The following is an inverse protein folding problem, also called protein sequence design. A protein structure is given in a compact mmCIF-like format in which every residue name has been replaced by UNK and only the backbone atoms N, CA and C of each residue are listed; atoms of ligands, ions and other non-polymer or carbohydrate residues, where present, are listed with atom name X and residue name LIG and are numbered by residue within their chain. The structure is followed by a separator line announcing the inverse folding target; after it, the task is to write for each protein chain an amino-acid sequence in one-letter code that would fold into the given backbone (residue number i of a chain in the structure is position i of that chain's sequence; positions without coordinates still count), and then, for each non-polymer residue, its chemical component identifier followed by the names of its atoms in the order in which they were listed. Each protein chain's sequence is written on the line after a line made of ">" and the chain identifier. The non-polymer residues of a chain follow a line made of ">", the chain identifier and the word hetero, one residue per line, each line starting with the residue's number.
data_IF_877901839280
#
_entry.id   IF_877901839280
#
_cell.length_a   1.000
_cell.length_b   1.000
_cell.length_c   1.000
_cell.angle_alpha   90.00
_cell.angle_beta   90.00
_cell.angle_gamma   90.00
#
_symmetry.space_group_name_H-M   'P 1'
#
loop_
_entity.id
_entity.type
_entity.pdbx_description
1 polymer ?
#
# COMPACT_ATOMS: atom_id res chain seq x y z
N UNK A 1 2.75 14.40 87.62
CA UNK A 1 1.92 12.98 87.39
C UNK A 1 2.62 12.45 85.71
N UNK A 2 3.57 11.62 85.75
CA UNK A 2 3.03 10.02 85.72
C UNK A 2 2.20 9.77 84.91
N UNK A 3 2.20 8.84 83.71
CA UNK A 3 3.47 8.30 83.78
C UNK A 3 3.94 7.62 81.80
N UNK A 4 4.90 7.80 81.49
CA UNK A 4 5.60 6.56 80.66
C UNK A 4 4.65 6.48 79.37
N UNK A 5 5.83 6.37 77.95
CA UNK A 5 7.06 6.78 77.85
C UNK A 5 7.53 7.15 76.23
N UNK A 6 8.44 6.58 75.32
CA UNK A 6 9.38 5.77 75.16
C UNK A 6 10.56 5.92 73.85
N UNK A 7 10.99 4.64 73.64
CA UNK A 7 12.49 4.81 73.29
C UNK A 7 12.01 5.30 71.27
N UNK A 8 12.56 6.14 70.78
CA UNK A 8 14.08 6.24 70.15
C UNK A 8 14.26 5.27 69.32
N UNK A 9 15.25 5.73 68.24
CA UNK A 9 14.59 5.74 66.94
C UNK A 9 15.63 4.67 65.53
N UNK A 10 14.87 4.89 64.48
CA UNK A 10 15.16 4.62 63.49
C UNK A 10 15.50 5.75 62.17
N UNK A 11 16.78 5.66 61.69
CA UNK A 11 17.01 6.48 60.90
C UNK A 11 16.71 5.83 59.16
N UNK A 12 15.93 6.63 58.77
CA UNK A 12 15.80 7.18 57.16
C UNK A 12 14.91 8.07 57.16
N UNK A 13 15.80 9.38 55.59
CA UNK A 13 15.96 9.48 54.67
C UNK A 13 15.24 10.18 54.02
N UNK A 14 15.72 11.00 53.08
CA UNK A 14 15.06 11.92 52.57
C UNK A 14 13.90 11.61 51.13
N UNK A 15 12.91 11.80 51.33
CA UNK A 15 12.19 11.96 50.23
C UNK A 15 10.44 12.06 50.51
N UNK A 16 10.33 13.92 50.31
CA UNK A 16 9.06 14.69 49.83
C UNK A 16 8.99 16.00 49.14
N UNK A 17 9.53 14.95 47.66
CA UNK A 17 9.29 16.46 46.99
C UNK A 17 9.45 15.20 45.61
N UNK A 18 8.48 14.78 45.41
CA UNK A 18 8.28 14.39 44.11
C UNK A 18 6.26 14.13 43.98
N UNK A 19 5.53 15.51 44.76
CA UNK A 19 4.18 15.12 44.14
C UNK A 19 4.05 16.47 42.92
N UNK A 20 4.69 15.62 41.65
CA UNK A 20 4.03 16.33 40.57
C UNK A 20 4.52 15.17 39.35
N UNK A 21 4.87 14.30 39.32
CA UNK A 21 5.27 13.31 38.13
C UNK A 21 4.53 11.98 37.90
N UNK A 22 3.07 11.72 38.31
CA UNK A 22 2.18 11.64 37.46
C UNK A 22 1.25 11.55 36.23
N UNK A 23 2.32 12.01 35.60
CA UNK A 23 1.38 11.68 34.01
C UNK A 23 2.88 11.40 33.16
N UNK A 24 3.07 10.35 32.74
CA UNK A 24 4.39 10.67 31.58
C UNK A 24 3.20 10.61 30.37
N UNK A 25 3.75 11.74 29.79
CA UNK A 25 3.31 12.40 28.56
C UNK A 25 4.19 10.84 27.97
N UNK A 26 4.17 10.36 26.95
CA UNK A 26 4.36 9.41 25.77
C UNK A 26 5.94 10.08 25.12
N UNK A 27 7.05 9.05 26.12
CA UNK A 27 8.37 9.71 25.13
C UNK A 27 8.06 8.33 24.41
N UNK A 28 7.89 8.71 23.14
CA UNK A 28 7.81 7.87 21.60
C UNK A 28 9.62 7.30 21.75
N UNK A 29 9.19 5.92 22.20
CA UNK A 29 10.04 4.90 21.91
C UNK A 29 10.46 4.74 20.47
N UNK A 30 11.56 5.19 19.51
CA UNK A 30 11.63 5.11 18.45
C UNK A 30 12.13 3.62 18.08
N UNK A 31 12.27 3.41 17.09
CA UNK A 31 12.01 1.32 16.58
C UNK A 31 13.12 1.83 15.76
N UNK A 32 14.90 1.40 15.85
CA UNK A 32 15.64 1.49 14.79
C UNK A 32 14.97 1.19 13.44
N UNK A 33 15.87 1.81 12.83
CA UNK A 33 15.60 1.39 11.20
C UNK A 33 16.76 0.35 10.28
N UNK A 34 15.95 -0.86 11.19
CA UNK A 34 16.84 -2.08 10.47
C UNK A 34 16.66 -1.98 8.53
N UNK A 35 16.89 -3.14 8.31
CA UNK A 35 17.37 -3.45 6.67
C UNK A 35 15.56 -3.60 5.90
N UNK A 36 14.94 -3.04 5.73
CA UNK A 36 13.60 -3.15 4.86
C UNK A 36 14.07 -2.36 3.00
N UNK A 37 13.13 -2.81 2.64
CA UNK A 37 12.42 -2.57 1.06
C UNK A 37 11.20 -2.99 1.14
N UNK A 38 10.89 -1.50 0.11
CA UNK A 38 9.30 -0.66 0.26
C UNK A 38 9.30 -0.06 -1.18
N UNK A 39 8.53 -0.04 -2.33
CA UNK A 39 8.15 0.77 -3.36
C UNK A 39 7.49 1.88 -3.49
N UNK A 40 7.73 2.97 -4.15
CA UNK A 40 7.12 3.86 -3.77
C UNK A 40 7.32 4.93 -5.62
N UNK A 41 6.15 5.56 -5.30
CA UNK A 41 5.78 6.59 -6.87
C UNK A 41 6.67 7.63 -6.11
N UNK A 42 7.14 8.49 -6.94
CA UNK A 42 8.15 9.43 -6.75
C UNK A 42 6.40 10.97 -6.81
N UNK A 43 6.93 12.20 -6.43
CA UNK A 43 6.31 13.25 -6.44
C UNK A 43 7.13 14.15 -7.53
N UNK A 44 6.91 14.04 -8.50
CA UNK A 44 7.48 15.23 -9.11
C UNK A 44 7.05 15.69 -10.81
N UNK A 45 6.81 17.04 -11.25
CA UNK A 45 5.94 17.26 -11.86
C UNK A 45 6.06 17.18 -13.25
N UNK A 46 7.71 16.28 -13.78
CA UNK A 46 8.31 16.06 -14.72
C UNK A 46 8.49 14.75 -15.52
N UNK A 47 9.18 14.24 -14.41
CA UNK A 47 9.12 12.44 -15.04
C UNK A 47 8.34 11.92 -13.48
N UNK A 48 7.92 10.62 -14.05
CA UNK A 48 7.02 9.93 -13.18
C UNK A 48 8.10 8.26 -13.28
N UNK A 49 8.69 8.80 -12.02
CA UNK A 49 9.49 7.70 -11.83
C UNK A 49 8.83 6.36 -10.75
N UNK A 50 9.37 5.28 -10.65
CA UNK A 50 9.01 4.34 -9.68
C UNK A 50 10.19 4.14 -8.80
N UNK A 51 10.48 3.36 -7.77
CA UNK A 51 11.45 3.62 -7.35
C UNK A 51 11.51 2.20 -6.40
N UNK A 52 12.44 0.83 -6.36
CA UNK A 52 12.77 0.55 -4.69
C UNK A 52 13.09 0.79 -3.93
N UNK A 53 12.64 0.92 -2.58
CA UNK A 53 13.53 2.08 -1.57
C UNK A 53 14.01 1.02 -0.51
N UNK A 54 15.03 1.03 -0.21
CA UNK A 54 15.67 0.44 0.62
C UNK A 54 16.02 1.29 1.87
N UNK A 55 15.45 0.77 3.09
CA UNK A 55 15.24 1.69 4.31
C UNK A 55 16.81 1.25 5.70
N UNK A 56 17.56 0.93 4.82
CA UNK A 56 18.48 -0.15 6.26
C UNK A 56 19.69 0.34 6.72
N UNK A 57 20.14 0.17 8.14
CA UNK A 57 21.05 0.67 8.32
C UNK A 57 22.31 0.97 8.01
N UNK A 58 23.03 0.23 7.10
CA UNK A 58 24.47 0.16 6.33
C UNK A 58 24.24 1.18 5.26
N UNK A 59 23.46 1.68 4.28
CA UNK A 59 22.78 2.48 3.39
C UNK A 59 21.68 2.57 2.73
N UNK A 60 21.15 3.33 3.37
CA UNK A 60 19.78 3.38 3.12
C UNK A 60 19.75 3.87 1.83
N UNK A 61 18.99 3.62 0.51
CA UNK A 61 19.48 3.59 -0.87
C UNK A 61 17.60 3.67 -1.70
N UNK A 62 17.99 4.32 -2.75
CA UNK A 62 16.62 4.43 -4.03
C UNK A 62 17.44 3.98 -5.34
N UNK A 63 16.78 2.74 -6.08
CA UNK A 63 17.34 2.08 -7.14
C UNK A 63 15.88 2.88 -8.35
N UNK A 64 16.14 3.39 -8.99
CA UNK A 64 14.61 3.44 -10.31
C UNK A 64 14.64 2.20 -10.58
N UNK A 65 13.59 1.80 -10.66
CA UNK A 65 12.34 0.79 -11.39
C UNK A 65 12.34 0.75 -12.32
N UNK A 66 11.40 1.65 -12.56
CA UNK A 66 10.64 2.70 -13.94
C UNK A 66 11.05 3.95 -14.29
N UNK A 67 10.80 4.27 -15.18
CA UNK A 67 10.27 5.91 -15.75
C UNK A 67 9.10 5.85 -16.71
N UNK A 68 8.40 5.98 -16.01
CA UNK A 68 6.93 6.11 -16.84
C UNK A 68 7.27 7.23 -18.30
N UNK A 69 7.90 8.60 -17.78
CA UNK A 69 7.91 9.57 -18.60
C UNK A 69 8.58 9.33 -20.02
N UNK A 70 9.86 8.45 -19.81
CA UNK A 70 10.64 7.64 -20.36
C UNK A 70 9.82 6.71 -21.58
N UNK A 71 9.05 6.19 -20.72
CA UNK A 71 8.15 4.30 -21.39
C UNK A 71 7.50 5.17 -22.65
N UNK A 72 6.52 6.32 -22.13
CA UNK A 72 5.73 7.15 -22.95
C UNK A 72 6.63 7.44 -24.11
N UNK A 73 7.64 7.14 -24.59
CA UNK A 73 8.18 8.10 -25.30
C UNK A 73 9.05 7.09 -26.10
N UNK A 74 9.06 5.55 -25.45
CA UNK A 74 9.53 4.49 -26.33
C UNK A 74 8.27 3.54 -26.87
N UNK A 75 7.17 3.33 -25.83
CA UNK A 75 6.47 2.37 -26.45
C UNK A 75 4.76 3.31 -27.12
N UNK A 76 5.28 2.23 -28.50
CA UNK A 76 3.63 3.21 -28.82
C UNK A 76 2.57 2.48 -28.53
N UNK A 77 2.64 1.84 -27.78
CA UNK A 77 1.34 1.37 -27.37
C UNK A 77 1.35 2.33 -25.59
N UNK A 78 2.16 2.64 -25.48
CA UNK A 78 1.63 3.11 -23.89
C UNK A 78 0.29 3.61 -23.38
N UNK A 79 -0.18 2.56 -22.70
CA UNK A 79 -1.31 3.76 -21.70
C UNK A 79 -1.30 5.14 -21.36
N UNK A 80 -1.68 6.00 -22.28
CA UNK A 80 -1.38 7.29 -21.86
C UNK A 80 -2.31 7.60 -20.55
N UNK A 81 -3.76 6.83 -20.45
CA UNK A 81 -4.46 6.80 -19.39
C UNK A 81 -3.80 6.76 -18.50
N UNK A 82 -2.72 5.94 -18.09
CA UNK A 82 -1.61 5.95 -17.03
C UNK A 82 -1.10 7.30 -16.13
N UNK A 83 -1.27 8.16 -17.28
CA UNK A 83 -0.74 9.44 -16.43
C UNK A 83 -1.91 10.73 -15.37
N UNK A 84 -1.38 11.42 -14.79
CA UNK A 84 -2.67 12.15 -14.24
C UNK A 84 -2.34 13.95 -14.72
N UNK A 85 -2.60 14.35 -14.93
CA UNK A 85 -2.72 15.71 -15.58
C UNK A 85 -3.09 16.89 -14.91
N UNK A 86 -2.38 17.61 -14.82
CA UNK A 86 -2.74 19.28 -14.54
C UNK A 86 -4.47 19.87 -14.98
N UNK A 87 -4.91 19.29 -16.24
CA UNK A 87 -6.26 19.35 -16.73
C UNK A 87 -7.06 18.32 -17.00
N UNK A 88 -8.48 18.18 -16.85
CA UNK A 88 -9.32 17.43 -17.37
C UNK A 88 -9.41 16.37 -18.82
N UNK A 89 -8.77 17.69 -19.86
CA UNK A 89 -8.55 17.22 -21.02
C UNK A 89 -7.09 16.40 -21.67
N UNK A 90 -6.31 15.82 -20.69
CA UNK A 90 -5.01 14.89 -20.38
C UNK A 90 -4.07 16.14 -21.13
N UNK A 91 -4.41 17.23 -21.14
CA UNK A 91 -3.04 18.31 -21.98
C UNK A 91 -2.50 18.88 -20.41
N UNK A 92 -1.28 19.53 -20.94
CA UNK A 92 -0.08 20.48 -19.86
C UNK A 92 0.52 19.38 -19.09
N UNK A 93 0.64 20.05 -18.22
CA UNK A 93 1.89 19.51 -17.37
C UNK A 93 1.20 18.37 -16.27
N UNK A 94 1.67 17.28 -15.96
CA UNK A 94 1.56 16.21 -15.13
C UNK A 94 1.32 16.62 -13.38
N UNK A 95 0.01 16.58 -12.79
CA UNK A 95 0.05 15.96 -11.58
C UNK A 95 0.95 15.83 -10.90
N UNK A 96 1.17 16.51 -9.71
CA UNK A 96 2.70 16.09 -9.16
C UNK A 96 1.97 14.93 -7.90
N UNK A 97 0.94 14.40 -7.72
CA UNK A 97 0.54 13.44 -6.65
C UNK A 97 0.32 12.60 -7.61
N UNK A 98 -0.30 12.03 -8.65
CA UNK A 98 0.01 10.97 -9.59
C UNK A 98 1.09 10.55 -10.20
N UNK A 99 1.46 9.16 -10.45
CA UNK A 99 0.60 8.48 -10.13
C UNK A 99 0.39 8.20 -8.09
N UNK A 100 -0.53 7.36 -7.84
CA UNK A 100 -0.90 7.22 -6.35
C UNK A 100 -1.28 5.94 -5.89
N UNK A 101 -2.19 5.78 -4.83
CA UNK A 101 -2.71 4.25 -4.32
C UNK A 101 -2.05 3.10 -4.62
N UNK A 102 -0.88 3.25 -4.64
CA UNK A 102 0.24 2.61 -4.74
C UNK A 102 0.43 1.19 -4.26
N UNK A 103 0.18 0.27 -4.53
CA UNK A 103 -0.55 -1.46 -4.23
C UNK A 103 0.34 -2.69 -5.08
N UNK A 104 1.45 -2.92 -4.44
CA UNK A 104 1.97 -4.50 -4.87
C UNK A 104 1.19 -5.92 -4.55
N UNK A 105 0.94 -6.39 -5.17
CA UNK A 105 -0.12 -7.40 -4.93
C UNK A 105 0.62 -9.20 -4.34
N UNK A 106 2.29 -8.78 -4.21
CA UNK A 106 2.85 -10.03 -3.23
C UNK A 106 3.34 -10.94 -4.84
N UNK A 107 3.49 -10.70 -6.08
CA UNK A 107 4.22 -11.45 -7.24
C UNK A 107 4.62 -10.54 -8.16
N UNK A 108 4.12 -9.65 -9.16
CA UNK A 108 4.37 -8.80 -10.36
C UNK A 108 3.83 -8.13 -10.73
N UNK A 109 3.11 -7.20 -9.82
CA UNK A 109 1.88 -6.26 -10.51
C UNK A 109 2.09 -4.97 -8.83
N UNK A 110 2.36 -3.86 -9.87
CA UNK A 110 2.68 -2.68 -8.92
C UNK A 110 1.27 -2.30 -9.26
N UNK A 111 0.24 -1.93 -8.76
CA UNK A 111 -1.07 -1.28 -9.11
C UNK A 111 -0.82 0.43 -8.61
N UNK A 112 -1.21 0.92 -9.23
CA UNK A 112 -1.60 2.67 -8.90
C UNK A 112 -2.62 3.17 -10.01
N UNK A 113 -3.45 4.26 -9.02
CA UNK A 113 -4.14 5.24 -9.71
C UNK A 113 -3.53 6.35 -10.38
N UNK A 114 -4.13 6.38 -11.58
CA UNK A 114 -3.86 8.14 -11.85
C UNK A 114 -5.10 8.90 -11.78
N UNK A 115 -5.42 10.35 -11.82
CA UNK A 115 -6.53 11.25 -12.11
C UNK A 115 -5.98 12.67 -12.61
N UNK A 116 -7.12 13.63 -13.13
CA UNK A 116 -7.11 14.59 -13.73
C UNK A 116 -7.30 15.58 -12.40
N UNK A 117 -6.20 16.76 -12.88
CA UNK A 117 -6.97 17.46 -11.69
C UNK A 117 -8.24 18.55 -12.53
N UNK A 118 -9.48 18.69 -11.93
CA UNK A 118 -10.53 19.64 -11.89
C UNK A 118 -11.23 20.69 -11.28
N UNK A 119 -11.06 21.72 -11.97
CA UNK A 119 -12.27 22.72 -11.06
C UNK A 119 -13.72 22.17 -10.59
N UNK A 120 -13.57 20.63 -10.55
CA UNK A 120 -15.20 20.57 -9.77
C UNK A 120 -14.60 19.07 -8.86
N UNK A 121 -13.89 18.98 -7.96
CA UNK A 121 -13.46 17.97 -7.47
C UNK A 121 -14.63 16.20 -7.34
N UNK A 122 -15.82 16.60 -7.46
CA UNK A 122 -16.94 15.63 -7.88
C UNK A 122 -17.14 14.52 -9.37
N UNK A 123 -16.17 15.58 -10.33
CA UNK A 123 -15.73 15.20 -11.32
C UNK A 123 -14.80 14.48 -11.68
N UNK A 124 -13.89 14.33 -10.45
CA UNK A 124 -12.40 13.44 -10.99
C UNK A 124 -12.92 11.91 -10.62
N UNK A 125 -12.20 11.25 -11.42
CA UNK A 125 -12.28 9.81 -12.00
C UNK A 125 -10.55 9.47 -11.81
N UNK A 126 -10.57 8.39 -10.80
CA UNK A 126 -9.01 7.75 -10.98
C UNK A 126 -9.58 6.56 -12.00
N UNK A 127 -8.24 6.59 -12.59
CA UNK A 127 -7.76 5.08 -13.66
C UNK A 127 -7.14 4.53 -12.92
N UNK A 128 -7.30 2.84 -12.60
CA UNK A 128 -6.43 1.92 -12.13
C UNK A 128 -5.83 1.31 -13.50
N UNK A 129 -4.28 1.71 -12.83
CA UNK A 129 -3.08 0.66 -13.73
C UNK A 129 -2.12 0.00 -13.30
N UNK A 130 -1.67 -0.77 -13.92
CA UNK A 130 -0.52 -1.60 -12.90
C UNK A 130 1.06 -1.06 -13.64
N UNK A 131 2.05 -1.57 -13.17
CA UNK A 131 3.22 -1.72 -13.70
C UNK A 131 3.94 -3.05 -13.51
N UNK A 132 3.91 -3.45 -14.46
CA UNK A 132 4.35 -4.95 -14.29
C UNK A 132 5.86 -5.09 -14.46
N UNK A 133 6.34 -5.74 -13.05
CA UNK A 133 7.66 -5.96 -12.74
C UNK A 133 8.60 -6.74 -13.60
N UNK A 134 7.57 -8.06 -14.15
CA UNK A 134 8.13 -8.96 -14.84
C UNK A 134 8.10 -8.36 -16.70
N UNK A 135 7.18 -7.86 -16.91
CA UNK A 135 7.29 -7.48 -18.34
C UNK A 135 7.91 -5.79 -18.76
N UNK A 136 8.15 -5.62 -17.58
CA UNK A 136 8.60 -4.10 -17.64
C UNK A 136 8.07 -3.27 -18.85
N UNK A 137 6.42 -2.73 -18.34
CA UNK A 137 5.76 -2.40 -19.00
C UNK A 137 4.21 -2.09 -18.22
N UNK A 138 3.53 -0.56 -18.53
CA UNK A 138 2.56 -0.32 -18.17
C UNK A 138 1.32 -0.62 -18.76
N UNK A 139 0.14 -0.65 -17.99
CA UNK A 139 -1.05 -1.23 -18.04
C UNK A 139 -2.67 -0.57 -17.40
N UNK A 140 -3.39 -0.12 -18.64
CA UNK A 140 -4.62 0.51 -17.78
C UNK A 140 -5.38 -0.75 -17.85
N UNK A 141 -6.67 -1.13 -16.25
CA UNK A 141 -7.00 -1.44 -15.83
C UNK A 141 -8.55 -1.18 -16.46
N UNK A 142 -8.95 0.02 -15.27
CA UNK A 142 -10.67 0.39 -15.49
C UNK A 142 -10.54 1.92 -15.42
N UNK A 143 -11.55 2.69 -15.13
CA UNK A 143 -12.02 3.30 -15.16
C UNK A 143 -12.74 3.40 -13.23
N UNK A 144 -12.33 4.33 -12.33
CA UNK A 144 -13.05 4.01 -10.66
C UNK A 144 -14.25 4.82 -10.90
N UNK A 145 -15.13 4.61 -9.93
CA UNK A 145 -16.06 5.93 -9.62
C UNK A 145 -15.77 6.58 -8.83
N UNK A 146 -14.77 6.75 -7.70
CA UNK A 146 -13.85 7.50 -6.84
C UNK A 146 -12.21 7.90 -6.89
N UNK A 147 -12.05 9.18 -6.33
CA UNK A 147 -10.90 9.24 -6.39
C UNK A 147 -10.41 8.59 -5.13
N UNK A 148 -9.27 8.37 -5.97
CA UNK A 148 -8.03 7.21 -5.12
C UNK A 148 -6.92 7.39 -4.50
N UNK A 149 -6.71 7.86 -3.32
CA UNK A 149 -5.82 8.94 -2.87
C UNK A 149 -4.95 8.58 -1.49
N UNK A 150 -4.53 7.13 -1.96
CA UNK A 150 -3.86 5.61 -1.41
C UNK A 150 -5.40 5.21 -1.29
N UNK A 151 -4.08 3.45 -1.18
CA UNK A 151 -4.97 1.97 -1.25
C UNK A 151 -3.80 1.32 -0.70
N UNK A 152 -3.86 -0.01 -0.90
CA UNK A 152 -3.50 -0.94 -0.68
C UNK A 152 -4.06 -2.13 -1.05
N UNK A 153 -3.10 -3.25 -1.22
CA UNK A 153 -3.09 -4.64 -1.54
C UNK A 153 -3.35 -5.69 -0.55
N UNK A 154 -4.72 -6.75 -0.21
CA UNK A 154 -4.63 -7.61 0.45
C UNK A 154 -4.27 -9.08 -0.60
N UNK A 155 -3.14 -9.36 -0.67
CA UNK A 155 -2.95 -10.71 -1.08
C UNK A 155 -3.60 -12.24 -1.19
N UNK A 156 -3.88 -12.11 0.22
CA UNK A 156 -4.64 -13.58 0.56
C UNK A 156 -6.14 -13.66 -0.16
N UNK A 157 -6.92 -11.99 -0.11
CA UNK A 157 -8.08 -12.42 -0.67
C UNK A 157 -8.00 -11.78 -2.14
N UNK A 158 -6.80 -11.20 -2.64
CA UNK A 158 -6.50 -10.37 -3.80
C UNK A 158 -7.59 -9.42 -3.86
N UNK A 159 -7.41 -8.63 -3.46
CA UNK A 159 -8.18 -7.72 -3.09
C UNK A 159 -7.63 -6.52 -3.37
N UNK A 160 -7.80 -5.52 -4.08
CA UNK A 160 -6.94 -3.93 -4.02
C UNK A 160 -8.04 -3.17 -3.60
N UNK A 161 -7.72 -2.39 -2.01
CA UNK A 161 -8.68 -2.07 -0.97
C UNK A 161 -7.93 -0.76 -0.59
N UNK A 162 -8.82 0.19 -0.43
CA UNK A 162 -9.06 1.74 -0.27
C UNK A 162 -10.11 2.53 0.77
N UNK A 163 -10.01 3.34 0.79
CA UNK A 163 -11.17 4.06 1.84
C UNK A 163 -11.43 5.35 1.13
N UNK A 164 -12.32 5.14 0.93
CA UNK A 164 -13.36 6.61 0.46
C UNK A 164 -12.84 7.90 0.81
N UNK A 165 -12.60 9.14 0.74
CA UNK A 165 -13.45 10.18 1.24
C UNK A 165 -14.18 10.67 1.94
N UNK A 166 -14.31 10.72 3.08
CA UNK A 166 -15.87 10.95 3.74
C UNK A 166 -16.41 12.39 3.17
N UNK A 167 -17.87 12.27 3.38
CA UNK A 167 -18.53 13.65 3.21
C UNK A 167 -18.07 14.50 4.24
N UNK A 168 -18.10 16.42 4.32
CA UNK A 168 -17.84 16.72 5.24
C UNK A 168 -18.79 16.62 6.75
N UNK A 169 -18.64 16.98 7.44
CA UNK A 169 -19.04 16.25 8.77
C UNK A 169 -20.76 17.82 8.69
N UNK A 170 -21.97 17.30 9.34
CA UNK A 170 -22.12 15.81 9.66
C UNK A 170 -21.97 14.11 9.12
N UNK A 171 -21.96 14.33 7.50
CA UNK A 171 -22.39 13.44 7.02
C UNK A 171 -21.01 12.28 6.87
N UNK A 172 -20.08 12.67 7.08
CA UNK A 172 -18.51 12.60 7.36
C UNK A 172 -18.10 10.96 7.97
N UNK A 173 -18.45 9.87 7.62
CA UNK A 173 -18.04 8.18 8.18
C UNK A 173 -17.02 7.73 7.72
N UNK A 174 -16.53 6.95 7.94
CA UNK A 174 -15.72 6.05 6.96
C UNK A 174 -15.98 5.32 5.78
N UNK A 175 -15.91 4.88 4.97
CA UNK A 175 -16.19 3.46 3.72
C UNK A 175 -15.29 3.03 3.46
N UNK A 176 -14.96 1.48 3.74
CA UNK A 176 -13.72 1.32 3.42
C UNK A 176 -14.08 0.29 1.67
N UNK A 177 -13.74 0.15 1.14
CA UNK A 177 -13.85 -0.32 -0.14
C UNK A 177 -12.85 -1.45 -1.17
N UNK A 178 -13.47 -2.49 -0.94
CA UNK A 178 -12.56 -3.57 -1.47
C UNK A 178 -13.24 -3.81 -2.81
N UNK A 179 -12.29 -4.15 -3.95
CA UNK A 179 -12.04 -4.50 -5.48
C UNK A 179 -11.20 -5.63 -5.38
N UNK A 180 -12.58 -6.93 -5.76
CA UNK A 180 -11.86 -8.02 -5.87
C UNK A 180 -11.08 -8.59 -7.25
N UNK A 181 -9.76 -8.38 -7.66
CA UNK A 181 -9.43 -8.66 -8.89
C UNK A 181 -8.73 -9.97 -9.27
N UNK A 182 -8.90 -10.39 -10.84
CA UNK A 182 -9.07 -11.05 -11.43
C UNK A 182 -7.27 -11.79 -11.12
N UNK A 183 -6.42 -12.99 -10.86
CA UNK A 183 -5.49 -13.28 -10.53
C UNK A 183 -5.04 -13.41 -11.99
N UNK A 184 -5.45 -14.03 -12.94
CA UNK A 184 -4.80 -14.11 -14.42
C UNK A 184 -4.31 -12.48 -15.33
N UNK A 185 -5.80 -11.65 -15.48
CA UNK A 185 -5.68 -10.69 -15.94
C UNK A 185 -6.08 -9.06 -14.86
N UNK A 186 -5.39 -9.04 -14.12
CA UNK A 186 -5.71 -7.95 -12.61
C UNK A 186 -7.31 -7.28 -13.39
N UNK A 187 -8.05 -8.07 -14.35
CA UNK A 187 -9.99 -7.02 -14.07
C UNK A 187 -10.11 -7.08 -13.00
N UNK A 188 -11.06 -6.12 -12.56
CA UNK A 188 -11.89 -6.35 -11.48
C UNK A 188 -13.33 -7.05 -11.66
N UNK A 189 -13.16 -8.22 -10.96
CA UNK A 189 -13.95 -8.81 -10.66
C UNK A 189 -15.81 -8.63 -10.08
N UNK A 190 -15.25 -7.66 -8.82
CA UNK A 190 -16.41 -7.14 -8.00
C UNK A 190 -15.47 -6.20 -7.14
N UNK A 191 -16.78 -5.64 -6.47
CA UNK A 191 -16.30 -4.30 -5.54
C UNK A 191 -17.51 -4.14 -4.69
N UNK A 192 -16.95 -4.20 -3.31
CA UNK A 192 -17.86 -4.36 -2.27
C UNK A 192 -17.36 -2.66 -1.33
N UNK A 193 -18.65 -2.33 -0.59
CA UNK A 193 -18.68 -0.62 0.17
C UNK A 193 -18.81 -1.49 1.12
N UNK A 194 -18.48 -1.02 2.49
CA UNK A 194 -18.40 -1.33 3.83
C UNK A 194 -18.16 -0.16 4.91
N UNK A 195 -19.62 0.27 5.20
CA UNK A 195 -19.67 1.22 6.25
C UNK A 195 -20.00 1.23 7.54
N UNK A 196 -19.95 -0.16 7.97
CA UNK A 196 -20.28 -1.10 9.68
C UNK A 196 -18.77 -1.53 10.08
N UNK A 197 -18.99 -1.16 11.05
CA UNK A 197 -17.54 -1.29 11.93
C UNK A 197 -17.88 -2.09 13.36
N UNK A 198 -17.22 -2.73 13.71
CA UNK A 198 -17.05 -2.78 15.46
C UNK A 198 -15.99 -1.94 15.99
N UNK A 199 -16.76 -0.58 16.14
CA UNK A 199 -15.26 0.10 17.01
C UNK A 199 -14.71 -1.03 18.49
N UNK A 200 -13.32 -0.70 18.50
CA UNK A 200 -12.75 -1.07 19.94
C UNK A 200 -11.63 -0.22 20.15
N UNK A 201 -11.80 1.22 20.07
CA UNK A 201 -11.48 2.24 20.35
C UNK A 201 -11.09 2.09 21.82
N UNK A 202 -10.06 2.67 22.63
CA UNK A 202 -10.09 2.11 24.14
C UNK A 202 -9.97 0.80 24.57
N UNK A 203 -10.44 -0.09 23.74
CA UNK A 203 -10.00 -1.66 24.04
C UNK A 203 -11.38 -2.29 24.43
N UNK A 204 -12.38 -1.70 24.06
CA UNK A 204 -13.98 -2.77 24.58
C UNK A 204 -14.70 -1.91 23.08
N UNK A 205 -15.22 -3.52 23.13
CA UNK A 205 -16.15 -3.84 21.79
C UNK A 205 -17.50 -3.28 21.96
N UNK A 206 -17.77 -2.08 20.62
CA UNK A 206 -18.75 -1.79 20.79
C UNK A 206 -19.71 -2.39 19.81
N UNK A 207 -20.66 -1.77 19.43
CA UNK A 207 -22.24 -2.55 18.82
C UNK A 207 -21.53 -2.44 17.47
N UNK A 208 -21.82 -3.54 16.37
CA UNK A 208 -21.24 -3.17 15.12
C UNK A 208 -22.00 -1.40 14.12
N UNK A 209 -21.46 -0.49 13.66
CA UNK A 209 -21.80 0.70 13.40
C UNK A 209 -21.47 1.41 12.20
N UNK A 210 -21.59 2.90 12.40
CA UNK A 210 -20.88 4.23 11.55
C UNK A 210 -19.52 4.38 12.16
N UNK A 211 -18.45 4.47 11.89
CA UNK A 211 -17.56 5.02 13.09
C UNK A 211 -17.76 6.60 12.07
N UNK A 212 -18.00 7.73 12.79
CA UNK A 212 -17.95 8.99 12.22
C UNK A 212 -16.48 9.80 12.49
N UNK A 213 -16.03 9.50 12.04
CA UNK A 213 -14.54 9.41 11.10
C UNK A 213 -14.28 9.85 9.40
N UNK A 214 -14.01 10.65 9.67
CA UNK A 214 -13.60 11.37 7.91
C UNK A 214 -12.75 10.87 7.46
N UNK A 215 -12.17 10.11 6.35
CA UNK A 215 -11.33 10.07 5.81
C UNK A 215 -10.74 10.98 4.83
N UNK A 216 -9.33 11.39 4.72
CA UNK A 216 -8.94 12.60 3.55
C UNK A 216 -7.28 12.47 3.27
N UNK A 217 -7.21 12.11 2.51
CA UNK A 217 -5.85 11.68 2.06
C UNK A 217 -5.49 10.46 2.86
N UNK A 218 -4.14 10.33 2.68
CA UNK A 218 -3.16 9.55 3.03
C UNK A 218 -3.37 8.16 2.74
N UNK A 219 -2.45 7.25 3.13
CA UNK A 219 -2.22 5.77 1.84
C UNK A 219 -2.60 5.00 3.42
N UNK A 220 -2.66 3.57 2.95
CA UNK A 220 -2.85 2.43 3.36
C UNK A 220 -1.89 1.06 3.30
N UNK A 221 -1.45 0.72 4.45
CA UNK A 221 -0.51 -0.71 4.57
C UNK A 221 -1.11 -1.95 5.39
N UNK A 222 -1.49 -3.35 4.14
CA UNK A 222 -2.24 -4.23 5.18
C UNK A 222 -1.10 -5.02 5.65
N UNK A 223 -0.98 -5.54 6.96
CA UNK A 223 -0.34 -6.89 6.72
C UNK A 223 -0.86 -8.58 6.64
N UNK A 224 0.22 -9.18 6.79
CA UNK A 224 -0.44 -10.71 6.47
C UNK A 224 -1.38 -11.15 7.21
N UNK A 225 -2.10 -10.72 8.34
CA UNK A 225 -2.70 -11.25 9.20
C UNK A 225 -4.32 -10.61 8.95
N UNK A 226 -4.43 -9.57 7.68
CA UNK A 226 -5.26 -8.85 7.34
C UNK A 226 -5.72 -7.43 8.30
N UNK A 227 -4.67 -6.81 8.91
CA UNK A 227 -4.81 -5.56 9.40
C UNK A 227 -4.57 -4.61 8.95
N UNK A 228 -5.31 -3.86 8.40
CA UNK A 228 -4.87 -2.48 7.37
C UNK A 228 -4.61 -1.55 8.48
N UNK A 229 -3.75 -0.65 8.34
CA UNK A 229 -3.07 0.67 8.97
C UNK A 229 -3.52 1.60 7.84
N UNK A 230 -3.75 2.48 8.39
CA UNK A 230 -4.19 4.07 7.57
C UNK A 230 -3.71 5.33 8.56
N UNK A 231 -2.96 6.01 8.16
CA UNK A 231 -3.03 7.57 8.24
C UNK A 231 -4.38 8.55 7.67
N UNK A 232 -4.37 9.91 7.63
CA UNK A 232 -5.33 10.60 7.17
C UNK A 232 -4.80 12.14 7.26
N UNK A 233 -3.99 12.67 6.03
CA UNK A 233 -4.26 14.26 6.57
C UNK A 233 -5.29 14.77 6.67
N UNK A 234 -5.14 16.15 7.93
CA UNK A 234 -5.91 17.04 8.57
C UNK A 234 -6.08 18.25 7.79
N UNK A 235 -6.10 18.12 6.18
CA UNK A 235 -6.00 18.91 5.59
C UNK A 235 -7.81 19.39 5.23
N UNK A 236 -7.58 21.22 5.02
CA UNK A 236 -9.14 21.71 5.59
C UNK A 236 -9.78 21.51 6.41
N UNK A 237 -9.27 21.02 7.88
CA UNK A 237 -9.70 21.59 8.97
C UNK A 237 -9.85 20.12 9.67
N UNK A 238 -9.64 19.05 9.49
CA UNK A 238 -9.71 17.33 9.56
C UNK A 238 -9.06 16.86 10.64
N UNK A 239 -8.91 16.56 11.60
CA UNK A 239 -8.20 15.91 13.12
C UNK A 239 -6.95 15.42 11.72
N UNK A 240 -5.56 14.82 12.19
CA UNK A 240 -5.07 13.77 11.52
C UNK A 240 -5.04 12.56 12.41
N UNK A 241 -5.21 11.75 11.74
CA UNK A 241 -5.49 10.13 12.85
C UNK A 241 -4.47 9.22 11.80
N UNK A 242 -3.81 8.35 12.82
CA UNK A 242 -3.69 6.74 12.64
C UNK A 242 -4.16 5.82 13.22
N UNK A 243 -4.56 4.90 12.35
CA UNK A 243 -5.66 3.90 12.59
C UNK A 243 -5.43 2.53 12.24
N UNK A 244 -6.28 1.35 12.62
CA UNK A 244 -5.91 0.13 12.12
C UNK A 244 -7.69 -0.14 12.04
N UNK A 245 -7.82 -0.79 11.10
CA UNK A 245 -8.81 -2.10 10.08
C UNK A 245 -8.70 -3.42 10.50
N UNK A 246 -9.39 -4.21 11.44
CA UNK A 246 -9.07 -5.41 11.32
C UNK A 246 -9.77 -6.00 10.33
N UNK A 247 -9.45 -6.97 8.87
CA UNK A 247 -10.31 -6.84 8.04
C UNK A 247 -11.24 -7.91 8.16
N UNK A 248 -12.04 -8.31 7.84
CA UNK A 248 -13.48 -9.69 8.24
C UNK A 248 -12.23 -10.67 7.67
N UNK A 249 -12.52 -11.67 8.33
CA UNK A 249 -12.34 -12.80 7.43
C UNK A 249 -13.68 -13.61 7.06
N UNK A 250 -13.26 -13.53 5.20
CA UNK A 250 -14.58 -14.01 4.29
C UNK A 250 -15.25 -15.49 4.56
N UNK A 251 -13.96 -15.95 5.04
CA UNK A 251 -14.49 -17.72 5.38
C UNK A 251 -15.08 -17.86 6.34
N UNK A 252 -15.75 -16.39 7.63
CA UNK A 252 -16.40 -17.04 8.55
C UNK A 252 -17.69 -16.29 8.57
N UNK A 253 -18.52 -16.67 8.53
CA UNK A 253 -20.27 -16.42 8.67
C UNK A 253 -20.36 -15.38 9.79
N UNK A 254 -20.73 -14.03 9.53
CA UNK A 254 -20.85 -13.04 10.75
C UNK A 254 -19.56 -12.41 11.11
N UNK A 255 -18.41 -12.49 10.81
CA UNK A 255 -17.05 -11.85 10.98
C UNK A 255 -17.44 -10.15 10.82
N UNK A 256 -16.93 -9.13 11.34
CA UNK A 256 -16.69 -7.72 11.05
C UNK A 256 -15.71 -7.23 10.93
N UNK A 257 -15.45 -5.95 10.43
CA UNK A 257 -14.02 -4.94 10.19
C UNK A 257 -14.20 -4.73 11.52
N UNK A 258 -13.12 -4.63 12.46
CA UNK A 258 -12.77 -4.39 13.47
C UNK A 258 -11.89 -2.68 13.39
N UNK A 259 -12.45 -1.60 13.55
CA UNK A 259 -11.67 -0.37 13.02
C UNK A 259 -11.36 -0.14 14.95
N UNK A 260 -9.86 0.61 15.44
CA UNK A 260 -9.42 0.98 16.45
C UNK A 260 -8.20 2.45 16.08
N UNK A 261 -9.31 3.33 16.58
CA UNK A 261 -8.37 4.41 16.86
C UNK A 261 -7.10 4.00 17.22
N UNK A 262 -5.59 4.77 17.30
CA UNK A 262 -4.65 4.75 17.74
C UNK A 262 -4.10 5.73 18.19
N UNK A 263 -3.91 6.50 17.43
CA UNK A 263 -3.72 8.10 17.51
C UNK A 263 -4.41 8.95 16.89
N UNK A 264 -4.28 10.31 17.33
CA UNK A 264 -5.69 11.91 16.81
C UNK A 264 -4.60 12.58 16.69
N UNK A 265 -4.53 13.52 16.35
CA UNK A 265 -4.07 15.17 16.40
C UNK A 265 -4.89 16.37 16.12
N UNK A 266 -5.11 17.11 16.57
CA UNK A 266 -6.09 18.35 16.36
C UNK A 266 -5.93 19.06 14.79
N UNK A 267 -6.34 19.12 13.93
CA UNK A 267 -6.66 20.07 12.62
C UNK A 267 -5.63 21.13 12.65
N UNK A 268 -5.10 21.86 13.80
CA UNK A 268 -4.34 22.61 13.63
C UNK A 268 -2.35 22.69 13.75
N UNK A 269 -2.21 20.67 13.70
CA UNK A 269 -0.89 20.74 14.04
C UNK A 269 -0.28 20.72 12.33
N UNK A 270 0.74 21.50 11.66
CA UNK A 270 1.01 21.23 10.46
C UNK A 270 3.05 21.42 10.39
N UNK A 271 3.25 20.70 11.80
CA UNK A 271 4.37 20.50 12.34
C UNK A 271 4.48 18.69 11.93
N UNK A 272 5.64 18.80 12.32
CA UNK A 272 5.64 16.58 12.80
C UNK A 272 5.34 16.63 14.03
N UNK A 273 4.77 15.43 14.19
CA UNK A 273 3.67 15.17 15.28
C UNK A 273 3.93 14.30 16.35
N UNK A 274 5.56 12.97 15.22
CA UNK A 274 6.15 12.43 16.06
C UNK A 274 5.17 10.99 15.95
N UNK A 275 4.07 11.19 15.12
CA UNK A 275 3.58 9.66 14.99
C UNK A 275 2.99 9.57 13.49
N UNK A 276 2.24 8.36 12.85
CA UNK A 276 2.21 8.42 11.19
C UNK A 276 0.69 8.80 11.36
N UNK A 277 0.45 9.76 11.47
CA UNK A 277 -0.79 10.48 11.31
C UNK A 277 -1.37 10.83 10.34
N UNK A 278 -0.11 11.48 9.26
CA UNK A 278 -0.58 12.41 8.22
C UNK A 278 0.45 11.90 7.26
N UNK A 279 1.14 10.68 6.87
CA UNK A 279 2.14 10.47 6.93
C UNK A 279 1.73 8.91 5.43
N UNK A 280 2.54 8.84 4.54
CA UNK A 280 2.80 7.83 3.53
C UNK A 280 2.99 6.12 4.25
N UNK A 281 2.42 5.29 4.06
CA UNK A 281 2.32 3.88 4.58
C UNK A 281 2.68 2.56 4.50
N UNK A 282 3.65 1.91 4.45
CA UNK A 282 3.87 0.67 3.60
C UNK A 282 4.75 -0.62 4.60
N UNK A 283 4.30 -1.25 4.47
CA UNK A 283 5.16 -2.68 5.27
C UNK A 283 6.40 -3.19 4.21
N UNK A 284 7.61 -2.96 4.79
CA UNK A 284 9.01 -3.77 4.38
C UNK A 284 8.98 -5.16 4.36
N UNK A 285 9.78 -5.42 3.73
CA UNK A 285 10.34 -7.35 3.59
C UNK A 285 10.03 -7.83 4.77
N UNK A 286 10.50 -7.03 5.69
CA UNK A 286 10.49 -7.91 7.25
C UNK A 286 9.28 -7.71 8.38
N UNK A 287 8.41 -7.46 7.59
CA UNK A 287 6.81 -6.68 8.17
C UNK A 287 6.58 -5.66 9.27
N UNK A 288 7.78 -4.81 9.06
CA UNK A 288 7.72 -3.43 9.76
C UNK A 288 7.14 -2.45 8.80
N UNK A 289 5.88 -1.37 9.29
CA UNK A 289 5.18 -0.52 9.23
C UNK A 289 6.43 0.72 9.23
N UNK A 290 6.38 1.07 7.75
CA UNK A 290 7.23 2.74 7.94
C UNK A 290 6.01 3.48 7.04
N UNK A 291 6.43 4.47 7.76
CA UNK A 291 6.04 5.95 7.04
C UNK A 291 6.73 6.73 6.43
N UNK A 292 6.17 7.74 5.79
CA UNK A 292 6.71 9.10 5.24
C UNK A 292 5.66 10.54 4.91
N UNK A 293 6.85 11.07 5.56
CA UNK A 293 6.43 12.72 5.16
C UNK A 293 6.68 13.13 3.91
N UNK A 294 5.57 13.25 3.12
CA UNK A 294 5.41 13.73 1.45
C UNK A 294 5.82 15.14 1.50
N UNK A 295 5.57 15.90 2.53
CA UNK A 295 6.41 17.21 2.13
C UNK A 295 7.73 17.44 2.30
N UNK A 296 8.72 16.59 3.00
CA UNK A 296 9.66 16.35 3.65
C UNK A 296 10.67 15.42 3.92
N UNK A 297 10.07 14.30 2.89
CA UNK A 297 10.79 13.22 2.60
C UNK A 297 11.42 12.56 3.55
N UNK A 298 10.81 12.00 4.76
CA UNK A 298 11.37 11.59 5.90
C UNK A 298 11.00 10.61 6.25
N UNK A 299 11.25 9.14 6.06
CA UNK A 299 11.18 7.69 6.33
C UNK A 299 11.66 7.39 7.71
N UNK A 300 10.84 6.81 8.41
CA UNK A 300 10.94 6.13 9.63
C UNK A 300 10.08 4.76 9.94
N UNK A 301 9.86 4.43 11.27
CA UNK A 301 9.48 2.97 11.20
C UNK A 301 8.36 3.62 12.32
N UNK A 302 7.06 2.81 12.23
CA UNK A 302 5.64 3.40 13.23
C UNK A 302 6.00 2.21 14.23
N UNK A 303 5.34 2.31 15.08
CA UNK A 303 5.05 1.62 16.33
C UNK A 303 3.24 1.52 16.36
N UNK A 304 2.94 0.09 15.51
CA UNK A 304 1.89 -0.40 15.64
C UNK A 304 0.71 0.35 16.58
N UNK A 305 1.19 0.00 18.01
CA UNK A 305 0.70 -0.21 18.74
C UNK A 305 0.41 1.31 19.68
N UNK A 306 1.27 2.79 19.21
CA UNK A 306 1.09 3.70 19.73
C UNK A 306 1.02 4.65 18.45
N UNK A 307 1.37 4.54 17.22
CA UNK A 307 1.37 5.13 16.22
C UNK A 307 2.87 6.20 15.80
N UNK A 308 3.60 5.54 17.22
CA UNK A 308 4.91 7.33 17.08
C UNK A 308 5.49 6.44 16.16
N UNK A 309 5.84 7.52 15.24
CA UNK A 309 7.16 7.31 14.28
C UNK A 309 8.35 7.91 14.65
N UNK A 310 9.51 7.89 13.90
CA UNK A 310 11.20 8.26 14.44
C UNK A 310 11.22 9.80 14.00
N UNK A 311 10.65 10.46 12.86
CA UNK A 311 10.49 11.92 12.58
C UNK A 311 10.95 13.02 13.25
N UNK A 312 10.72 12.86 14.25
CA UNK A 312 11.02 14.11 15.40
C UNK A 312 12.91 13.72 16.29
N UNK A 313 13.30 12.38 15.77
CA UNK A 313 14.69 11.86 16.13
C UNK A 313 15.80 12.58 15.46
N UNK A 314 16.62 11.19 14.83
CA UNK A 314 17.90 11.85 14.42
C UNK A 314 18.06 11.74 13.23
N UNK A 315 18.41 11.84 12.40
CA UNK A 315 18.78 11.57 10.72
C UNK A 315 19.82 10.68 10.53
N UNK A 316 19.43 9.14 10.07
CA UNK A 316 20.75 7.84 10.27
C UNK A 316 20.31 7.31 11.71
N UNK A 317 19.78 7.36 12.22
CA UNK A 317 19.10 6.55 13.28
C UNK A 317 17.53 6.38 13.89
N UNK A 318 16.59 7.64 13.75
CA UNK A 318 15.71 7.61 13.68
C UNK A 318 14.62 7.56 12.51
N UNK A 319 15.46 8.24 11.83
CA UNK A 319 14.65 8.42 10.32
C UNK A 319 15.67 8.61 9.22
N UNK A 320 15.40 8.56 8.13
CA UNK A 320 16.17 8.54 6.81
C UNK A 320 15.72 9.52 5.73
N UNK A 321 16.03 10.40 4.94
CA UNK A 321 15.89 10.92 3.73
C UNK A 321 16.58 10.53 2.74
N UNK A 322 16.16 9.96 0.99
CA UNK A 322 16.85 9.91 -0.10
C UNK A 322 16.86 11.20 -0.76
N UNK A 323 18.49 11.03 -1.58
CA UNK A 323 18.76 12.76 -2.31
C UNK A 323 19.26 11.87 -3.44
N UNK A 324 18.95 12.35 -4.35
CA UNK A 324 19.87 12.04 -5.97
C UNK A 324 20.39 13.45 -6.56
N UNK A 325 21.57 13.39 -6.72
CA UNK A 325 21.87 14.67 -7.41
C UNK A 325 22.47 15.68 -6.56
N UNK A 326 21.55 15.49 -5.34
CA UNK A 326 21.56 17.07 -4.21
C UNK A 326 20.20 17.46 -4.33
N UNK A 327 19.30 17.04 -4.78
CA UNK A 327 17.86 17.13 -4.54
C UNK A 327 17.40 16.12 -3.60
N UNK A 328 16.64 16.08 -2.67
CA UNK A 328 15.77 15.48 -1.73
C UNK A 328 14.07 14.87 -2.86
N UNK A 329 14.29 13.42 -2.82
CA UNK A 329 13.57 12.96 -3.65
C UNK A 329 12.24 12.70 -2.44
N UNK A 330 11.07 12.84 -3.33
CA UNK A 330 9.89 13.05 -1.77
C UNK A 330 8.91 12.04 -2.59
N UNK A 331 8.26 11.45 -2.30
CA UNK A 331 7.37 10.26 -3.06
C UNK A 331 5.56 10.60 -2.67
N UNK A 332 4.85 10.41 -3.35
CA UNK A 332 3.58 10.34 -3.82
C UNK A 332 2.49 9.51 -2.60
N UNK A 333 3.19 8.07 -2.92
CA UNK A 333 2.54 7.25 -2.39
C UNK A 333 3.34 5.37 -2.49
N UNK A 334 3.09 5.13 -1.21
CA UNK A 334 4.50 3.68 -0.95
C UNK A 334 3.48 2.56 -0.43
N UNK A 335 4.03 1.34 -1.35
CA UNK A 335 3.65 0.13 -1.59
C UNK A 335 4.36 -0.51 -0.50
N UNK A 336 3.47 -1.86 0.13
CA UNK A 336 4.46 -2.79 0.73
C UNK A 336 4.97 -4.00 0.05
N UNK A 337 6.22 -4.49 0.61
CA UNK A 337 6.88 -6.08 -0.26
C UNK A 337 6.58 -6.82 0.33
N UNK A 338 5.61 -7.15 1.44
CA UNK A 338 5.34 -8.39 2.07
C UNK A 338 5.04 -9.12 0.42
N UNK A 339 5.78 -9.98 1.64
CA UNK A 339 4.88 -11.91 0.78
C UNK A 339 4.53 -12.49 1.38
N UNK A 340 3.05 -12.55 1.70
CA UNK A 340 2.21 -13.16 2.40
C UNK A 340 2.03 -14.85 2.24
N UNK A 341 3.15 -15.14 1.53
CA UNK A 341 2.85 -17.02 1.21
C UNK A 341 1.75 -17.33 0.73
N UNK A 342 1.45 -16.45 -0.20
CA UNK A 342 0.20 -16.97 -0.99
C UNK A 342 0.48 -17.60 -2.09
N UNK A 343 0.51 -18.82 -1.93
CA UNK A 343 0.65 -19.91 -3.18
C UNK A 343 -0.72 -19.86 -4.22
N UNK A 344 -0.43 -19.03 -5.10
CA UNK A 344 -0.88 -18.82 -6.17
C UNK A 344 -1.06 -20.42 -7.04
N UNK A 345 -1.94 -20.57 -7.53
CA UNK A 345 -1.74 -22.36 -8.01
C UNK A 345 -2.35 -22.08 -9.51
N UNK A 346 -1.56 -23.32 -10.26
CA UNK A 346 -1.57 -22.97 -11.91
C UNK A 346 -2.43 -24.25 -12.03
N UNK A 347 -3.30 -23.91 -12.93
CA UNK A 347 -4.51 -24.93 -13.71
C UNK A 347 -4.48 -24.78 -15.16
N UNK A 348 -4.80 -26.15 -15.60
CA UNK A 348 -4.88 -26.19 -17.07
C UNK A 348 -6.22 -25.90 -17.83
N UNK A 349 -6.13 -24.85 -18.46
CA UNK A 349 -7.41 -24.28 -19.26
C UNK A 349 -7.27 -23.88 -20.14
N UNK A 350 -8.32 -24.88 -20.99
CA UNK A 350 -8.99 -24.57 -22.54
C UNK A 350 -9.31 -23.94 -22.93
N UNK A 351 -8.30 -23.15 -23.94
CA UNK A 351 -8.47 -21.25 -24.45
C UNK A 351 -8.25 -21.77 -26.19
N UNK A 352 -8.90 -20.96 -26.79
CA UNK A 352 -9.04 -20.64 -28.23
C UNK A 352 -8.07 -19.96 -28.50
N UNK A 353 -7.04 -20.46 -29.38
CA UNK A 353 -6.10 -19.86 -29.82
C UNK A 353 -6.36 -18.59 -31.10
N UNK A 354 -5.67 -17.73 -30.08
CA UNK A 354 -6.01 -16.58 -31.03
C UNK A 354 -5.55 -16.23 -32.55
N UNK A 355 -4.87 -16.99 -32.73
CA UNK A 355 -3.77 -17.28 -33.70
C UNK A 355 -4.61 -18.79 -34.87
N UNK A 356 -5.49 -19.08 -34.39
CA UNK A 356 -6.33 -20.26 -34.83
C UNK A 356 -7.93 -20.59 -34.45
N UNK A 357 -8.54 -20.04 -34.71
CA UNK A 357 -9.96 -19.92 -33.92
C UNK A 357 -10.93 -21.20 -34.64
N UNK A 358 -10.21 -21.78 -35.37
CA UNK A 358 -10.52 -23.64 -35.54
C UNK A 358 -9.37 -24.62 -34.39
N UNK A 359 -8.53 -23.97 -33.28
CA UNK A 359 -8.11 -24.43 -32.44
C UNK A 359 -8.12 -24.49 -31.16
N UNK A 360 -8.26 -25.38 -30.34
CA UNK A 360 -7.91 -25.12 -28.40
C UNK A 360 -6.81 -25.20 -28.18
N UNK A 361 -5.97 -24.23 -27.25
CA UNK A 361 -4.92 -24.90 -26.91
C UNK A 361 -4.94 -25.26 -24.89
N UNK A 362 -4.71 -25.78 -24.23
CA UNK A 362 -4.14 -26.05 -23.06
C UNK A 362 -3.02 -25.41 -22.54
N UNK A 363 -3.40 -23.97 -21.71
CA UNK A 363 -2.79 -23.45 -20.92
C UNK A 363 -2.63 -23.34 -19.73
N UNK A 364 -1.71 -22.48 -18.97
CA UNK A 364 -1.99 -23.15 -17.38
C UNK A 364 -1.89 -21.24 -17.17
N UNK A 365 -2.76 -21.24 -15.88
CA UNK A 365 -3.64 -20.26 -15.41
C UNK A 365 -3.66 -19.99 -13.66
N UNK A 366 -3.19 -18.71 -13.29
CA UNK A 366 -3.33 -18.54 -11.71
C UNK A 366 -5.27 -18.58 -11.11
N UNK A 367 -5.24 -19.93 -10.77
CA UNK A 367 -6.23 -20.41 -9.76
C UNK A 367 -6.55 -19.68 -8.13
N UNK A 368 -7.40 -18.91 -8.32
CA UNK A 368 -8.18 -19.22 -6.39
C UNK A 368 -8.55 -20.18 -6.46
N UNK A 369 -7.93 -20.77 -5.47
CA UNK A 369 -8.00 -22.67 -5.00
C UNK A 369 -7.46 -23.92 -5.57
N UNK A 370 -6.89 -23.87 -6.42
CA UNK A 370 -6.21 -24.95 -7.23
C UNK A 370 -5.54 -26.00 -6.30
N UNK A 371 -4.74 -26.55 -6.85
CA UNK A 371 -3.54 -27.30 -6.04
C UNK A 371 -2.15 -26.90 -6.21
N UNK A 372 -1.53 -26.55 -7.34
CA UNK A 372 -0.36 -27.11 -7.75
C UNK A 372 0.48 -25.59 -7.59
N UNK A 373 1.27 -24.96 -7.15
CA UNK A 373 2.28 -23.66 -7.76
C UNK A 373 2.37 -23.78 -8.56
N UNK A 374 1.67 -22.30 -8.77
CA UNK A 374 2.03 -21.55 -9.97
C UNK A 374 3.52 -20.27 -10.16
N UNK A 375 3.95 -20.23 -11.40
CA UNK A 375 4.92 -19.34 -11.49
C UNK A 375 5.34 -19.04 -13.43
N UNK A 376 4.77 -17.33 -13.22
CA UNK A 376 5.17 -16.61 -14.29
C UNK A 376 6.50 -17.06 -14.90
N UNK A 377 6.88 -17.37 -16.43
CA UNK A 377 8.22 -17.38 -17.20
C UNK A 377 7.94 -16.20 -17.94
N UNK A 378 9.35 -15.40 -18.61
CA UNK A 378 9.40 -14.82 -19.46
C UNK A 378 9.63 -15.79 -20.75
N UNK A 379 8.79 -15.58 -21.75
CA UNK A 379 9.06 -16.32 -23.31
C UNK A 379 8.33 -15.39 -24.34
N UNK A 380 8.45 -15.58 -25.51
CA UNK A 380 7.50 -15.39 -26.70
C UNK A 380 6.15 -16.13 -27.28
N UNK A 381 5.58 -15.30 -27.44
CA UNK A 381 3.91 -15.78 -27.89
C UNK A 381 3.61 -15.03 -29.31
N UNK A 382 2.72 -15.68 -29.76
CA UNK A 382 2.38 -15.18 -30.98
C UNK A 382 0.67 -14.62 -30.71
N UNK A 383 0.80 -13.23 -31.07
CA UNK A 383 -0.89 -12.71 -31.05
C UNK A 383 -1.27 -12.06 -32.29
N UNK A 384 -2.47 -12.13 -32.44
CA UNK A 384 -3.55 -10.82 -33.68
C UNK A 384 -2.62 -9.72 -33.39
N UNK A 385 -2.74 -9.13 -35.15
CA UNK A 385 -3.30 -9.88 -36.43
C UNK A 385 -2.47 -10.79 -36.99
N UNK A 386 -0.92 -10.39 -36.78
CA UNK A 386 -0.22 -10.91 -37.84
C UNK A 386 0.22 -12.41 -37.55
N UNK A 387 0.20 -12.76 -36.40
CA UNK A 387 0.55 -14.22 -35.96
C UNK A 387 1.34 -15.23 -36.51
N UNK A 388 2.18 -14.38 -37.08
CA UNK A 388 3.78 -15.50 -37.58
C UNK A 388 5.10 -15.00 -36.57
N UNK A 389 5.07 -13.71 -36.33
CA UNK A 389 6.08 -13.06 -34.86
C UNK A 389 5.95 -13.46 -33.61
N UNK A 390 6.98 -13.72 -32.93
CA UNK A 390 7.10 -14.15 -31.60
C UNK A 390 7.48 -12.79 -30.81
N UNK A 391 6.71 -12.42 -30.39
CA UNK A 391 6.59 -11.55 -29.63
C UNK A 391 7.06 -11.52 -27.70
N UNK A 392 7.68 -10.85 -27.10
CA UNK A 392 7.69 -11.57 -25.79
C UNK A 392 6.62 -10.90 -24.74
N UNK A 393 6.36 -12.03 -23.93
CA UNK A 393 4.97 -12.60 -23.23
C UNK A 393 5.23 -12.90 -22.08
N UNK A 394 4.13 -12.36 -21.07
CA UNK A 394 4.15 -13.91 -19.72
C UNK A 394 3.34 -14.41 -20.03
N UNK A 395 3.41 -16.10 -19.18
CA UNK A 395 3.16 -17.48 -19.76
C UNK A 395 3.22 -18.30 -18.62
N UNK A 396 2.50 -18.93 -17.71
CA UNK A 396 2.76 -19.47 -16.41
C UNK A 396 3.28 -20.54 -16.32
N UNK A 397 3.66 -21.17 -15.89
CA UNK A 397 4.21 -22.77 -15.64
C UNK A 397 4.07 -23.23 -14.52
N UNK A 398 4.40 -24.74 -14.37
CA UNK A 398 3.71 -25.34 -12.77
C UNK A 398 5.49 -25.02 -11.99
N UNK A 399 5.27 -24.32 -10.72
CA UNK A 399 6.03 -23.82 -9.99
C UNK A 399 6.97 -25.26 -9.62
N UNK A 400 8.18 -25.95 -10.15
CA UNK A 400 8.66 -27.55 -9.63
C UNK A 400 9.01 -27.25 -8.17
N UNK A 401 8.40 -27.96 -7.40
CA UNK A 401 8.72 -28.65 -6.02
C UNK A 401 10.44 -29.28 -6.36
N UNK A 402 10.89 -28.71 -5.41
CA UNK A 402 12.67 -28.97 -5.92
C UNK A 402 13.25 -30.42 -6.71
N UNK A 403 13.28 -30.57 -7.79
CA UNK A 403 14.00 -31.34 -8.33
C UNK A 403 14.02 -31.18 -10.32
N UNK A 404 15.44 -30.57 -10.40
CA UNK A 404 15.71 -30.42 -11.89
C UNK A 404 16.07 -32.34 -12.53
N UNK A 405 15.33 -32.12 -13.41
CA UNK A 405 16.09 -33.01 -14.30
C UNK A 405 16.37 -32.26 -15.95
N UNK A 406 17.79 -32.67 -16.57
CA UNK A 406 17.86 -31.68 -18.02
C UNK A 406 16.71 -32.75 -18.79
N UNK A 407 16.53 -32.56 -19.89
CA UNK A 407 15.84 -32.59 -20.82
C UNK A 407 13.98 -32.33 -20.37
N UNK A 408 13.67 -30.83 -20.83
CA UNK A 408 12.11 -30.91 -20.87
C UNK A 408 11.71 -30.06 -22.60
N UNK A 409 12.16 -30.68 -23.25
CA UNK A 409 12.08 -30.06 -24.79
C UNK A 409 10.86 -30.35 -25.39
N UNK A 410 9.89 -29.07 -25.70
CA UNK A 410 8.47 -29.33 -25.87
C UNK A 410 7.37 -29.08 -25.30
N UNK A 411 6.95 -28.13 -25.48
CA UNK A 411 5.53 -27.56 -25.64
C UNK A 411 5.04 -26.20 -26.17
N UNK A 412 4.42 -25.68 -26.62
CA UNK A 412 4.44 -24.63 -27.64
C UNK A 412 4.29 -23.48 -26.79
N UNK A 413 4.16 -22.14 -27.37
CA UNK A 413 3.87 -20.75 -27.21
C UNK A 413 2.93 -20.39 -27.71
N UNK A 414 2.21 -19.75 -26.84
CA UNK A 414 0.51 -19.62 -27.29
C UNK A 414 0.60 -18.60 -25.20
N UNK A 415 0.74 -17.19 -25.13
CA UNK A 415 -0.39 -16.30 -24.83
C UNK A 415 0.51 -14.79 -24.47
N UNK A 416 -0.75 -13.97 -24.43
CA UNK A 416 -0.75 -12.92 -23.70
C UNK A 416 -1.98 -12.20 -23.98
N UNK A 417 -1.47 -11.75 -22.43
CA UNK A 417 -3.08 -10.67 -21.94
C UNK A 417 -2.59 -9.89 -20.61
#
# INVERSE_FOLDING_TARGET
>A
MSRRSTWWPVVSALAVLAVLALWPGAAAQSVPIGGGVIYGAERDLTEKNFYTISTGEDVPSITLLANMTQRAMEDEDFPTQCFGYMNPDMTGGFNDFTPNALAFDGSFRLFFAAWDITVDPSQIRSRLCFFSLFSDRFFFVQLFPDLLVGATFDQTTYNYIYIREGAPRPNGFLELVSVSLDRTTARVISMMTESTFVDATGGTLQAPGQVFKTYRGGDMAVDCNGVLFASSVGTGGGNKMFFSIGLRNTSEPGSQNVFRLIHEDPAANNGLTGFADSDQLAFDQLGRLISQDSERGIFSVVNEVTGANGELGVEGVDFVRFFDNGQLRTFSDLASFLDCGVVVQCVEVEVIDQCDEERMVTVLEPQDGGDVPCRSVQGQCRMPPECTDEVDCVYFIRAQTQQMPDDAFGLQRIFGA
#
